data_IF_883379235080
#
_entry.id   IF_883379235080
#
_cell.length_a   1.000
_cell.length_b   1.000
_cell.length_c   1.000
_cell.angle_alpha   90.00
_cell.angle_beta   90.00
_cell.angle_gamma   90.00
#
_symmetry.space_group_name_H-M   'P 1'
#
loop_
_entity.id
_entity.type
_entity.pdbx_description
1 polymer ?
#
# COMPACT_ATOMS: atom_id res chain seq x y z
N UNK A 1 -17.99 -5.80 31.27
CA UNK A 1 -18.11 -5.78 29.85
C UNK A 1 -16.92 -6.57 29.17
N UNK A 2 -17.10 -7.80 28.41
CA UNK A 2 -16.13 -8.57 28.08
C UNK A 2 -15.24 -7.82 26.90
N UNK A 3 -13.72 -8.23 26.58
CA UNK A 3 -12.74 -7.83 25.98
C UNK A 3 -12.86 -8.62 24.81
N UNK A 4 -14.22 -8.96 24.02
CA UNK A 4 -14.41 -9.44 23.12
C UNK A 4 -14.97 -8.28 21.54
N UNK A 5 -13.51 -8.07 21.29
CA UNK A 5 -13.32 -7.09 19.78
C UNK A 5 -12.14 -6.24 19.69
N UNK A 6 -11.28 -6.70 20.12
CA UNK A 6 -9.47 -6.15 19.67
C UNK A 6 -8.37 -6.80 19.07
N UNK A 7 -9.00 -7.95 18.45
CA UNK A 7 -8.36 -8.98 18.00
C UNK A 7 -8.85 -9.71 16.20
N UNK A 8 -7.56 -10.41 15.85
CA UNK A 8 -8.18 -10.68 14.67
C UNK A 8 -7.85 -12.40 15.15
N UNK A 9 -9.20 -12.99 14.71
CA UNK A 9 -9.43 -14.07 15.10
C UNK A 9 -9.25 -14.58 13.94
N UNK A 10 -8.85 -16.39 13.53
CA UNK A 10 -9.08 -17.33 12.48
C UNK A 10 -9.06 -18.93 13.18
N UNK A 11 -9.99 -19.68 12.63
CA UNK A 11 -9.90 -20.90 13.49
C UNK A 11 -10.13 -20.76 15.31
N UNK A 12 -10.60 -19.97 15.25
CA UNK A 12 -10.95 -19.65 17.15
C UNK A 12 -9.65 -19.43 17.65
N UNK A 13 -8.48 -19.28 16.96
CA UNK A 13 -6.91 -18.82 17.53
C UNK A 13 -6.71 -17.20 17.18
N UNK A 14 -6.91 -16.48 18.09
CA UNK A 14 -5.78 -15.08 18.01
C UNK A 14 -4.66 -14.94 17.47
N UNK A 15 -4.95 -13.86 16.37
CA UNK A 15 -4.06 -14.04 15.45
C UNK A 15 -3.21 -12.67 15.79
N UNK A 16 -2.12 -12.68 16.42
CA UNK A 16 -1.23 -11.61 16.72
C UNK A 16 -1.16 -10.45 15.87
N UNK A 17 -1.36 -9.27 15.81
CA UNK A 17 -0.99 -8.49 14.98
C UNK A 17 0.26 -8.02 13.92
N UNK A 18 1.05 -8.28 14.99
CA UNK A 18 2.11 -8.47 14.23
C UNK A 18 2.75 -10.01 14.02
N UNK A 19 1.48 -11.02 13.77
CA UNK A 19 1.98 -12.09 13.10
C UNK A 19 2.91 -12.92 13.97
N UNK A 20 2.92 -12.34 14.98
CA UNK A 20 4.33 -13.55 16.19
C UNK A 20 3.90 -14.67 16.58
N UNK A 21 2.66 -14.96 16.00
CA UNK A 21 1.80 -16.86 16.29
C UNK A 21 1.70 -17.18 15.16
N UNK A 22 2.27 -16.94 14.13
CA UNK A 22 1.69 -17.40 12.46
C UNK A 22 2.25 -18.92 12.85
N UNK A 23 3.42 -19.35 13.28
CA UNK A 23 3.69 -20.73 13.40
C UNK A 23 2.69 -21.49 14.09
N UNK A 24 1.80 -20.97 15.29
CA UNK A 24 1.06 -21.75 15.75
C UNK A 24 -0.40 -22.01 14.99
N UNK A 25 -0.62 -20.95 14.18
CA UNK A 25 -1.83 -20.92 13.57
C UNK A 25 -1.38 -22.01 11.87
N UNK A 26 -0.18 -21.95 11.57
CA UNK A 26 -0.10 -22.50 10.28
C UNK A 26 0.15 -24.28 10.88
N UNK A 27 0.48 -24.62 12.24
CA UNK A 27 0.64 -25.77 12.23
C UNK A 27 -0.90 -26.24 13.25
N UNK A 28 -2.00 -25.51 12.91
CA UNK A 28 -3.56 -25.55 13.42
C UNK A 28 -3.92 -25.93 11.49
N UNK A 29 -3.45 -25.17 11.11
CA UNK A 29 -3.65 -25.62 9.46
C UNK A 29 -3.46 -27.22 9.10
N UNK A 30 -2.66 -27.45 9.30
CA UNK A 30 -1.72 -28.61 8.92
C UNK A 30 -2.55 -29.49 9.55
N UNK A 31 -2.88 -29.72 11.09
CA UNK A 31 -3.64 -30.35 11.46
C UNK A 31 -4.93 -31.17 10.69
N UNK A 32 -5.46 -30.26 9.67
CA UNK A 32 -7.11 -30.18 9.28
C UNK A 32 -6.52 -31.77 7.98
N UNK A 33 -7.95 -32.21 7.96
CA UNK A 33 -7.85 -33.40 7.35
C UNK A 33 -7.81 -33.09 5.76
N UNK A 34 -7.90 -31.89 4.86
CA UNK A 34 -7.47 -31.94 3.56
C UNK A 34 -5.85 -30.88 3.25
N UNK A 35 -5.43 -30.38 4.53
CA UNK A 35 -4.37 -29.40 4.51
C UNK A 35 -3.28 -30.06 3.26
N UNK A 36 -3.24 -31.20 2.67
CA UNK A 36 -1.92 -31.87 1.62
C UNK A 36 -2.57 -31.17 0.27
N UNK A 37 -3.95 -30.95 0.30
CA UNK A 37 -4.66 -30.58 -1.34
C UNK A 37 -4.64 -29.23 -1.02
N UNK A 38 -4.21 -28.32 -0.41
CA UNK A 38 -4.33 -26.99 0.21
C UNK A 38 -2.84 -26.26 0.69
N UNK A 39 -1.74 -26.95 1.17
CA UNK A 39 -0.80 -26.54 1.41
C UNK A 39 0.17 -25.76 0.17
N UNK A 40 0.09 -25.35 -0.81
CA UNK A 40 0.91 -24.44 -1.88
C UNK A 40 -0.06 -23.27 -1.81
N UNK A 41 -1.02 -23.33 -1.14
CA UNK A 41 -2.27 -22.18 -1.14
C UNK A 41 -2.43 -21.45 0.07
N UNK A 42 -1.99 -22.63 1.16
CA UNK A 42 -2.04 -21.77 2.22
C UNK A 42 -0.77 -20.85 2.75
N UNK A 43 0.34 -21.84 2.31
CA UNK A 43 1.28 -21.68 2.14
C UNK A 43 1.71 -20.23 1.66
N UNK A 44 1.35 -20.22 0.68
CA UNK A 44 1.21 -18.17 0.09
C UNK A 44 0.06 -17.30 0.58
N UNK A 45 -0.73 -18.26 1.73
CA UNK A 45 -0.88 -16.92 2.45
C UNK A 45 -0.33 -16.72 3.63
N UNK A 46 0.61 -17.35 4.12
CA UNK A 46 1.33 -17.39 4.83
C UNK A 46 2.86 -16.34 5.03
N UNK A 47 3.30 -16.45 3.77
CA UNK A 47 4.44 -16.26 2.85
C UNK A 47 3.59 -14.90 2.95
N UNK A 48 2.32 -14.36 2.09
CA UNK A 48 2.22 -13.27 2.02
C UNK A 48 1.73 -12.46 3.28
N UNK A 49 1.94 -12.65 4.64
CA UNK A 49 1.56 -12.42 5.21
C UNK A 49 2.39 -12.07 6.39
N UNK A 50 4.20 -12.58 6.37
CA UNK A 50 5.30 -12.70 6.65
C UNK A 50 5.72 -11.41 6.23
N UNK A 51 5.96 -11.48 4.55
CA UNK A 51 6.53 -10.72 3.38
C UNK A 51 5.60 -8.91 3.93
N UNK A 52 4.25 -9.18 4.25
CA UNK A 52 3.77 -7.73 4.42
C UNK A 52 4.24 -7.43 5.90
N UNK A 53 4.45 -8.12 6.84
CA UNK A 53 5.03 -8.43 7.85
C UNK A 53 6.22 -7.38 8.18
N UNK A 54 6.96 -7.59 7.24
CA UNK A 54 8.32 -6.65 6.88
C UNK A 54 8.48 -5.41 6.84
N UNK A 55 7.50 -5.00 6.52
CA UNK A 55 7.16 -3.15 6.25
C UNK A 55 6.77 -2.25 7.58
N UNK A 56 6.82 -3.43 8.73
CA UNK A 56 6.10 -2.69 10.02
C UNK A 56 7.53 -2.65 10.46
N UNK A 57 8.63 -4.11 10.92
CA UNK A 57 9.84 -4.42 11.27
C UNK A 57 10.93 -3.67 11.09
N UNK A 58 11.00 -3.05 9.65
CA UNK A 58 12.27 -2.70 9.41
C UNK A 58 12.50 -1.10 8.91
N UNK A 59 11.78 -0.43 10.02
CA UNK A 59 11.65 1.19 10.46
C UNK A 59 12.41 1.10 11.88
N UNK A 60 13.44 1.99 12.05
CA UNK A 60 14.32 2.05 13.58
C UNK A 60 13.27 2.86 13.94
N UNK A 61 12.53 3.33 14.19
CA UNK A 61 11.44 4.57 14.85
C UNK A 61 9.98 4.04 15.07
N UNK A 62 8.81 3.15 14.97
CA UNK A 62 8.54 3.09 15.04
C UNK A 62 7.96 1.78 15.90
N UNK A 63 7.41 2.15 17.52
CA UNK A 63 7.50 1.35 18.45
C UNK A 63 6.35 -0.06 18.29
N UNK A 64 6.72 -0.72 18.38
CA UNK A 64 5.92 -2.61 18.03
C UNK A 64 4.13 -2.46 18.43
N UNK A 65 4.16 -1.71 19.00
CA UNK A 65 2.72 -1.78 19.55
C UNK A 65 2.07 -0.46 18.95
N UNK A 66 2.51 0.46 18.32
CA UNK A 66 2.23 1.27 17.39
C UNK A 66 1.76 0.39 15.87
N UNK A 67 3.00 -0.44 15.55
CA UNK A 67 2.47 -1.20 14.45
C UNK A 67 1.63 -2.24 14.35
N UNK A 68 1.09 -2.68 15.57
CA UNK A 68 0.19 -4.01 15.66
C UNK A 68 -1.13 -2.82 16.47
N UNK A 69 -1.36 -1.27 16.35
CA UNK A 69 -2.53 -0.61 16.26
C UNK A 69 -2.81 -0.67 15.10
N UNK A 70 -1.81 0.32 14.42
CA UNK A 70 -2.35 0.55 12.94
C UNK A 70 -2.59 -0.51 11.90
N UNK A 71 -2.28 -1.88 12.37
CA UNK A 71 -2.72 -3.02 11.63
C UNK A 71 -3.97 -3.42 12.29
N UNK A 72 -4.50 -2.94 13.46
CA UNK A 72 -5.63 -3.61 14.01
C UNK A 72 -6.62 -2.41 13.28
N UNK A 73 -5.91 -1.34 13.12
CA UNK A 73 -6.87 -0.51 12.77
C UNK A 73 -7.61 -0.69 11.11
N UNK A 74 -6.54 -1.03 10.36
CA UNK A 74 -6.83 -1.42 9.07
C UNK A 74 -7.61 -2.85 8.79
N UNK A 75 -7.51 -3.56 9.76
CA UNK A 75 -8.53 -4.36 10.24
C UNK A 75 -10.34 -4.28 10.54
N UNK A 76 -9.94 -3.54 11.24
CA UNK A 76 -11.51 -2.80 11.54
C UNK A 76 -12.27 -2.16 10.40
N UNK A 77 -11.19 -1.41 9.56
CA UNK A 77 -11.51 -0.30 8.81
C UNK A 77 -11.34 -1.44 7.31
N UNK A 78 -11.71 -3.01 7.82
CA UNK A 78 -11.40 -3.39 6.27
C UNK A 78 -12.78 -3.18 5.11
N UNK A 79 -13.60 -4.00 6.15
CA UNK A 79 -14.68 -4.06 4.93
C UNK A 79 -15.25 -2.58 4.13
N UNK A 80 -15.04 -1.30 5.53
CA UNK A 80 -15.31 -0.29 4.21
C UNK A 80 -14.41 0.13 3.50
N UNK A 81 -13.16 -0.29 3.79
CA UNK A 81 -11.73 0.21 3.08
C UNK A 81 -12.35 -0.56 1.49
N UNK A 82 -12.32 -1.87 1.59
CA UNK A 82 -12.87 -2.48 0.75
C UNK A 82 -13.81 -2.14 -0.14
N UNK A 83 -14.94 -1.96 0.02
CA UNK A 83 -16.04 -1.20 -0.43
C UNK A 83 -16.10 0.36 -1.15
N UNK A 84 -15.16 1.19 -0.41
CA UNK A 84 -14.52 2.25 -1.08
C UNK A 84 -13.46 2.24 -2.08
N UNK A 85 -12.75 1.12 -2.53
CA UNK A 85 -11.40 0.95 -3.39
C UNK A 85 -12.35 0.46 -4.84
N UNK A 86 -13.32 0.08 -4.55
CA UNK A 86 -14.11 -0.69 -5.57
C UNK A 86 -14.20 0.91 -6.58
N UNK A 87 -14.80 2.14 -5.89
CA UNK A 87 -15.00 2.90 -6.06
C UNK A 87 -14.07 4.11 -6.57
N UNK A 88 -12.92 3.77 -6.04
CA UNK A 88 -11.56 4.59 -5.66
C UNK A 88 -10.65 4.87 -6.83
N UNK A 89 -9.86 6.07 -6.97
CA UNK A 89 -9.10 6.02 -8.57
C UNK A 89 -8.12 5.31 -7.52
N UNK A 90 -6.71 4.32 -8.17
CA UNK A 90 -6.07 3.44 -8.25
C UNK A 90 -4.73 4.42 -7.30
N UNK A 91 -4.67 6.06 -7.36
CA UNK A 91 -3.56 7.07 -7.07
C UNK A 91 -4.38 7.15 -5.76
N UNK A 92 -5.69 6.64 -5.16
CA UNK A 92 -6.14 7.50 -3.92
C UNK A 92 -6.04 5.82 -2.84
N UNK A 93 -5.68 4.84 -2.92
CA UNK A 93 -5.66 3.50 -2.49
C UNK A 93 -5.44 3.76 -1.15
N UNK A 94 -4.22 3.96 -1.09
CA UNK A 94 -3.44 4.29 0.87
C UNK A 94 -4.09 5.39 1.57
N UNK A 95 -4.86 6.42 0.72
CA UNK A 95 -5.63 7.47 1.62
C UNK A 95 -6.82 6.78 1.68
N UNK A 96 -7.03 6.22 0.55
CA UNK A 96 -9.04 5.40 0.96
C UNK A 96 -9.15 4.23 2.69
N UNK A 97 -7.85 3.58 2.57
CA UNK A 97 -7.71 2.76 3.45
C UNK A 97 -7.48 3.62 4.96
N UNK A 98 -6.74 4.11 4.79
CA UNK A 98 -5.98 5.86 5.76
C UNK A 98 -7.29 6.44 6.57
N UNK A 99 -8.75 6.83 5.32
CA UNK A 99 -9.86 7.77 5.51
C UNK A 99 -10.94 6.21 6.57
N UNK A 100 -10.91 5.29 6.08
CA UNK A 100 -11.95 4.16 6.11
C UNK A 100 -11.29 3.31 7.97
N UNK A 101 -9.83 3.34 7.84
CA UNK A 101 -9.40 2.90 9.36
C UNK A 101 -9.36 3.71 10.59
N UNK A 102 -8.72 4.97 10.15
CA UNK A 102 -8.25 6.02 11.27
C UNK A 102 -7.24 5.50 11.72
N UNK A 103 -5.96 4.91 11.30
CA UNK A 103 -4.03 4.67 11.53
C UNK A 103 -3.71 5.79 12.43
N UNK A 104 -2.42 5.66 12.98
CA UNK A 104 -2.14 6.30 13.66
C UNK A 104 -1.37 7.70 12.58
N UNK A 105 -0.77 9.03 13.09
CA UNK A 105 -0.20 9.86 11.71
C UNK A 105 1.02 9.43 11.57
N UNK A 106 1.05 8.52 12.00
CA UNK A 106 2.87 7.94 11.73
C UNK A 106 2.53 7.22 10.95
N UNK A 107 1.33 6.52 10.86
CA UNK A 107 1.32 5.14 9.61
C UNK A 107 1.71 5.54 8.56
N UNK A 108 2.43 4.71 7.28
CA UNK A 108 2.94 5.16 6.08
C UNK A 108 1.90 4.65 4.92
N UNK A 109 2.01 5.28 3.82
CA UNK A 109 1.03 4.78 3.21
C UNK A 109 1.32 3.17 2.64
N UNK A 110 2.82 3.28 2.97
CA UNK A 110 3.68 1.56 2.12
C UNK A 110 2.99 0.49 3.22
N UNK A 111 3.33 1.36 4.89
CA UNK A 111 2.53 0.15 5.59
C UNK A 111 1.22 0.13 5.38
N UNK A 112 0.15 1.07 5.47
CA UNK A 112 -1.08 1.22 5.20
C UNK A 112 -1.53 -0.21 4.18
N UNK A 113 -0.98 0.07 3.20
CA UNK A 113 -1.16 -0.96 1.81
C UNK A 113 -0.76 -2.34 2.20
N UNK A 114 0.21 -2.99 3.27
CA UNK A 114 0.79 -4.00 3.55
C UNK A 114 -0.19 -4.63 4.57
N UNK A 115 -0.87 -3.51 5.58
CA UNK A 115 -2.18 -4.40 6.36
C UNK A 115 -2.76 -4.32 5.33
N UNK A 116 -3.37 -3.81 4.50
CA UNK A 116 -4.22 -4.31 3.94
C UNK A 116 -3.84 -5.31 3.05
N UNK A 117 -3.00 -5.98 2.35
CA UNK A 117 -2.62 -6.92 1.97
C UNK A 117 -2.40 -8.71 3.06
N UNK A 118 -2.30 -7.84 4.82
CA UNK A 118 -2.39 -9.21 5.38
C UNK A 118 -3.99 -9.03 5.72
N UNK A 119 -4.91 -8.08 5.59
CA UNK A 119 -6.23 -8.31 5.84
C UNK A 119 -6.76 -9.22 5.00
N UNK A 120 -6.72 -9.23 3.87
CA UNK A 120 -6.76 -10.04 2.39
C UNK A 120 -6.73 -11.31 2.30
N UNK A 121 -5.13 -11.73 2.82
CA UNK A 121 -4.65 -12.76 3.05
C UNK A 121 -5.96 -13.36 4.22
N UNK A 122 -5.77 -13.20 5.44
CA UNK A 122 -7.05 -13.44 6.88
C UNK A 122 -7.99 -13.86 6.25
N UNK A 123 -9.01 -13.11 5.37
CA UNK A 123 -9.67 -13.51 4.30
C UNK A 123 -9.86 -14.60 4.18
N UNK A 124 -9.10 -14.57 3.08
CA UNK A 124 -8.55 -15.91 2.22
C UNK A 124 -8.10 -16.72 3.17
N UNK A 125 -7.71 -17.42 3.78
CA UNK A 125 -7.60 -17.98 5.12
C UNK A 125 -8.86 -18.78 6.07
N UNK A 126 -9.22 -17.54 6.05
CA UNK A 126 -10.90 -17.84 6.60
C UNK A 126 -12.22 -18.59 5.44
N UNK A 127 -12.16 -18.38 4.68
CA UNK A 127 -13.11 -18.78 3.41
C UNK A 127 -12.25 -20.74 3.55
N UNK A 128 -11.00 -20.51 3.27
CA UNK A 128 -10.32 -21.99 3.29
C UNK A 128 -10.63 -23.17 4.28
N UNK A 129 -10.71 -22.41 5.69
CA UNK A 129 -10.84 -22.74 6.89
C UNK A 129 -12.09 -22.81 7.35
N UNK A 130 -13.20 -22.06 7.07
CA UNK A 130 -14.88 -22.26 7.03
C UNK A 130 -15.44 -23.75 6.24
N UNK A 131 -14.68 -23.64 4.90
CA UNK A 131 -14.93 -24.85 4.15
C UNK A 131 -14.38 -26.11 5.19
N UNK A 132 -13.37 -25.76 5.42
CA UNK A 132 -12.48 -27.34 6.72
C UNK A 132 -13.28 -27.84 7.30
N UNK A 133 -14.02 -26.93 8.03
CA UNK A 133 -15.26 -27.18 9.41
C UNK A 133 -15.96 -27.97 8.86
N UNK A 134 -16.75 -27.64 7.92
CA UNK A 134 -17.75 -28.25 7.36
C UNK A 134 -17.42 -29.06 6.44
N UNK A 135 -16.45 -29.16 6.09
CA UNK A 135 -16.06 -30.44 5.00
C UNK A 135 -15.81 -31.46 6.56
N UNK A 136 -15.44 -31.60 7.81
CA UNK A 136 -15.00 -32.16 8.57
C UNK A 136 -16.61 -32.35 9.29
N UNK A 137 -17.18 -31.25 9.40
CA UNK A 137 -18.94 -31.72 9.72
C UNK A 137 -19.46 -32.72 8.69
N UNK A 138 -19.43 -32.35 8.03
CA UNK A 138 -20.03 -33.67 6.47
C UNK A 138 -19.18 -35.04 6.55
N UNK A 139 -18.07 -35.27 7.16
CA UNK A 139 -17.48 -36.06 7.37
C UNK A 139 -17.93 -36.92 8.20
N UNK A 140 -17.97 -36.69 9.69
CA UNK A 140 -18.40 -36.96 10.74
C UNK A 140 -20.16 -37.44 10.51
N UNK A 141 -21.08 -36.69 10.26
CA UNK A 141 -22.38 -37.03 9.72
C UNK A 141 -22.64 -37.95 9.09
N UNK A 142 -21.45 -38.23 7.89
CA UNK A 142 -21.71 -39.42 7.33
C UNK A 142 -21.16 -40.77 7.68
N UNK A 143 -20.71 -41.13 9.06
CA UNK A 143 -20.51 -42.38 9.56
C UNK A 143 -20.50 -42.30 11.30
N UNK A 144 -21.60 -43.54 11.36
CA UNK A 144 -21.68 -43.72 13.05
C UNK A 144 -20.31 -44.14 13.26
N UNK A 145 -19.80 -43.89 14.66
CA UNK A 145 -18.51 -43.81 15.30
C UNK A 145 -18.04 -45.58 15.38
N UNK A 146 -18.60 -46.42 15.25
CA UNK A 146 -18.19 -47.78 15.30
C UNK A 146 -17.33 -48.48 14.24
N UNK A 147 -17.27 -47.43 12.89
CA UNK A 147 -16.86 -48.90 11.94
C UNK A 147 -15.46 -47.61 11.30
N UNK A 148 -14.46 -46.78 12.41
CA UNK A 148 -13.06 -46.66 12.10
C UNK A 148 -12.13 -47.60 11.93
N UNK A 149 -12.10 -48.89 12.15
CA UNK A 149 -11.66 -49.51 11.90
C UNK A 149 -10.96 -50.19 10.75
N UNK A 150 -9.96 -50.60 10.00
CA UNK A 150 -9.40 -50.99 9.28
C UNK A 150 -9.25 -51.24 7.47
N UNK A 151 -9.79 -50.24 7.28
CA UNK A 151 -10.23 -49.87 5.67
C UNK A 151 -9.78 -48.93 4.80
N UNK A 152 -9.04 -48.88 4.29
CA UNK A 152 -8.50 -47.22 3.24
C UNK A 152 -9.08 -46.77 2.62
N UNK A 153 -9.08 -47.76 1.70
CA UNK A 153 -10.10 -47.51 0.19
C UNK A 153 -11.75 -47.26 1.07
N UNK A 154 -11.87 -47.52 2.15
CA UNK A 154 -13.66 -47.05 2.30
C UNK A 154 -13.35 -45.81 3.21
N UNK A 155 -12.12 -45.40 3.63
CA UNK A 155 -11.81 -43.78 4.03
C UNK A 155 -12.16 -42.63 3.00
N UNK A 156 -11.12 -43.44 1.88
CA UNK A 156 -11.07 -42.68 1.18
C UNK A 156 -12.84 -42.08 -0.15
N UNK A 157 -13.39 -43.66 0.03
CA UNK A 157 -14.88 -42.96 -0.58
C UNK A 157 -15.84 -42.91 0.38
N UNK A 158 -15.21 -42.34 1.68
CA UNK A 158 -16.30 -41.80 2.71
C UNK A 158 -15.39 -39.46 2.34
N UNK A 159 -14.43 -39.58 2.02
CA UNK A 159 -13.57 -38.24 1.84
C UNK A 159 -14.72 -38.39 0.57
N UNK A 160 -14.80 -38.61 -0.85
CA UNK A 160 -14.71 -38.32 -1.80
C UNK A 160 -16.69 -37.60 -1.85
N UNK A 161 -17.53 -39.05 -1.37
CA UNK A 161 -18.97 -38.80 -1.02
C UNK A 161 -18.94 -37.45 -0.50
N UNK A 162 -18.33 -37.12 0.84
CA UNK A 162 -18.54 -35.64 1.61
C UNK A 162 -18.22 -34.47 0.83
N UNK A 163 -17.18 -34.80 -0.20
CA UNK A 163 -16.76 -33.75 -1.40
C UNK A 163 -17.87 -33.08 -2.32
N UNK A 164 -18.21 -34.99 -2.73
CA UNK A 164 -19.42 -34.59 -4.14
C UNK A 164 -20.56 -33.99 -3.40
N UNK A 165 -20.76 -33.80 -1.84
CA UNK A 165 -21.95 -33.36 -1.35
C UNK A 165 -21.47 -31.67 -1.50
N UNK A 166 -20.50 -31.23 -0.87
CA UNK A 166 -20.09 -29.74 -0.86
C UNK A 166 -18.64 -28.93 -1.94
N UNK A 167 -19.29 -29.41 -2.92
CA UNK A 167 -18.31 -29.46 -4.17
C UNK A 167 -18.87 -28.06 -4.24
N UNK A 168 -19.51 -27.81 -4.64
CA UNK A 168 -19.97 -26.13 -4.90
C UNK A 168 -19.41 -25.44 -3.54
N UNK A 169 -19.40 -25.58 -2.62
CA UNK A 169 -18.87 -24.70 -1.16
C UNK A 169 -17.61 -25.13 -1.58
N UNK A 170 -16.47 -26.11 -1.95
CA UNK A 170 -15.24 -26.08 -2.21
C UNK A 170 -14.81 -25.40 -3.21
N UNK A 171 -15.57 -25.49 -4.61
CA UNK A 171 -15.30 -24.42 -5.19
C UNK A 171 -14.99 -23.01 -5.46
N UNK A 172 -16.35 -22.46 -4.60
CA UNK A 172 -16.26 -20.79 -3.77
C UNK A 172 -15.07 -21.11 -2.73
N UNK A 173 -15.10 -21.42 -1.90
CA UNK A 173 -14.08 -21.28 -0.68
C UNK A 173 -12.47 -21.07 -1.76
N UNK A 174 -12.34 -21.92 -2.72
CA UNK A 174 -10.92 -21.77 -3.64
C UNK A 174 -11.05 -20.73 -4.50
N UNK A 175 -12.49 -20.10 -4.97
CA UNK A 175 -12.14 -18.94 -5.57
C UNK A 175 -12.31 -18.02 -5.18
N UNK A 176 -13.16 -17.90 -3.96
CA UNK A 176 -12.99 -16.72 -3.24
C UNK A 176 -10.92 -16.51 -2.45
N UNK A 177 -10.71 -17.25 -1.93
CA UNK A 177 -9.28 -17.79 -1.61
C UNK A 177 -8.40 -16.54 -2.87
N UNK A 178 -8.14 -17.35 -3.99
CA UNK A 178 -7.76 -17.31 -5.00
C UNK A 178 -8.02 -15.13 -5.58
N UNK A 179 -9.09 -14.98 -4.92
CA UNK A 179 -9.39 -13.32 -5.39
C UNK A 179 -9.05 -13.05 -4.40
N UNK A 180 -9.20 -13.08 -2.97
CA UNK A 180 -8.18 -12.17 -2.04
C UNK A 180 -6.87 -12.37 -1.84
N UNK A 181 -6.00 -13.47 -2.66
CA UNK A 181 -4.80 -13.71 -2.70
C UNK A 181 -4.49 -12.59 -3.84
N UNK A 182 -5.39 -12.34 -5.16
CA UNK A 182 -4.92 -11.75 -5.83
C UNK A 182 -5.36 -10.14 -5.57
N UNK A 183 -6.12 -9.70 -4.71
CA UNK A 183 -5.96 -8.55 -4.29
C UNK A 183 -4.98 -8.38 -2.88
N UNK A 184 -4.69 -9.50 -2.24
CA UNK A 184 -3.53 -9.30 -1.37
C UNK A 184 -1.71 -8.69 -2.31
N UNK A 185 -1.51 -9.44 -3.50
CA UNK A 185 -0.50 -9.47 -4.06
C UNK A 185 -0.55 -8.00 -4.59
N UNK A 186 -1.93 -6.80 -5.06
CA UNK A 186 -2.20 -6.27 -5.54
C UNK A 186 -1.92 -5.53 -4.78
N UNK A 187 -2.69 -5.16 -3.52
CA UNK A 187 -1.83 -4.38 -2.25
C UNK A 187 -0.53 -4.24 -1.63
N UNK A 188 0.08 -5.58 -1.76
CA UNK A 188 1.54 -5.88 -1.69
C UNK A 188 2.30 -4.97 -2.63
N UNK A 189 2.18 -5.21 -3.51
CA UNK A 189 2.74 -4.18 -4.71
C UNK A 189 2.64 -2.95 -4.70
N UNK A 190 1.17 -1.99 -4.30
CA UNK A 190 1.50 -0.66 -4.23
C UNK A 190 2.11 -0.25 -2.91
N UNK A 191 2.31 -1.26 -2.00
CA UNK A 191 3.22 -1.32 -1.00
C UNK A 191 4.48 -0.83 -1.20
N UNK A 192 4.92 -1.84 -2.31
CA UNK A 192 6.52 -1.14 -2.67
C UNK A 192 6.65 -0.26 -3.23
N UNK A 193 5.32 0.10 -4.35
CA UNK A 193 5.87 1.42 -4.83
C UNK A 193 5.60 2.44 -3.79
N UNK A 194 4.72 2.45 -2.83
CA UNK A 194 4.99 3.71 -2.00
C UNK A 194 6.35 3.83 -0.62
N UNK A 195 7.04 2.85 -0.77
CA UNK A 195 8.14 2.63 -0.29
C UNK A 195 9.46 2.86 -1.11
N UNK A 196 9.44 2.53 -2.27
CA UNK A 196 10.37 2.88 -3.28
C UNK A 196 10.24 4.49 -3.06
N UNK A 197 9.16 5.00 -3.05
CA UNK A 197 9.00 6.71 -3.32
C UNK A 197 9.24 7.29 -1.75
N UNK A 198 8.46 6.93 -0.97
CA UNK A 198 9.26 7.15 0.43
C UNK A 198 10.46 7.13 0.97
N UNK A 199 11.07 5.86 0.68
CA UNK A 199 12.58 6.06 0.55
C UNK A 199 13.71 7.07 0.00
N UNK A 200 12.95 6.96 -1.88
CA UNK A 200 13.97 8.03 -2.66
C UNK A 200 13.57 9.51 -2.13
N UNK A 201 12.64 10.06 -1.63
CA UNK A 201 12.16 11.45 -1.04
C UNK A 201 12.91 11.50 0.61
N UNK A 202 13.58 10.69 0.91
CA UNK A 202 13.95 10.80 2.63
C UNK A 202 12.84 11.46 2.87
N UNK A 203 11.77 10.94 3.32
CA UNK A 203 10.21 11.31 3.33
C UNK A 203 9.66 11.31 4.66
N UNK A 204 9.93 12.52 5.71
CA UNK A 204 9.62 12.15 6.86
C UNK A 204 8.78 11.66 7.70
N UNK A 205 8.80 11.11 8.57
CA UNK A 205 8.19 9.81 9.20
C UNK A 205 6.21 10.43 9.00
N UNK A 206 5.70 9.45 8.47
CA UNK A 206 4.38 9.54 8.29
C UNK A 206 4.51 10.21 7.05
N UNK A 207 5.21 10.62 6.06
CA UNK A 207 5.08 10.99 4.60
C UNK A 207 3.61 10.17 3.98
N UNK A 208 3.17 10.88 3.17
CA UNK A 208 1.98 10.69 2.88
C UNK A 208 1.91 10.83 1.16
N UNK A 209 2.65 9.87 0.65
CA UNK A 209 2.62 10.13 -0.88
C UNK A 209 1.10 10.61 -1.66
N UNK A 210 -0.16 9.68 -1.36
CA UNK A 210 -1.17 9.78 -1.52
C UNK A 210 -2.08 11.28 -1.33
N UNK A 211 -1.33 11.57 -0.16
CA UNK A 211 -2.07 13.21 0.47
C UNK A 211 -1.44 14.16 -1.06
N UNK A 212 -0.22 13.54 -0.94
CA UNK A 212 0.45 14.64 -2.55
C UNK A 212 0.25 14.78 -3.98
N UNK A 213 -0.15 13.15 -4.22
CA UNK A 213 -0.79 12.77 -5.81
C UNK A 213 -2.13 13.38 -5.60
N UNK A 214 -3.14 13.48 -4.82
CA UNK A 214 -3.89 13.92 -4.65
C UNK A 214 -4.48 15.51 -4.39
N UNK A 215 -3.37 16.16 -3.90
CA UNK A 215 -3.43 17.12 -3.80
C UNK A 215 -2.77 17.65 -5.14
N UNK A 216 -1.73 17.20 -5.62
CA UNK A 216 -1.10 17.35 -7.36
C UNK A 216 -2.16 17.69 -7.86
N UNK A 217 -3.35 16.43 -8.02
CA UNK A 217 -4.31 15.99 -8.77
C UNK A 217 -5.50 17.34 -8.95
N UNK A 218 -5.84 17.59 -7.60
CA UNK A 218 -6.76 18.72 -7.27
C UNK A 218 -6.10 20.18 -7.39
N UNK A 219 -5.00 20.43 -7.31
CA UNK A 219 -4.43 21.66 -8.07
C UNK A 219 -4.11 21.30 -9.24
N UNK A 220 -4.12 20.32 -10.63
CA UNK A 220 -4.29 20.38 -11.67
C UNK A 220 -5.95 20.33 -12.15
N UNK A 221 -6.75 19.54 -11.54
CA UNK A 221 -8.46 19.89 -11.51
C UNK A 221 -8.95 21.06 -11.37
N UNK A 222 -8.20 21.74 -10.24
CA UNK A 222 -8.78 23.18 -10.04
C UNK A 222 -7.84 23.88 -11.23
N UNK A 223 -6.79 23.84 -11.79
CA UNK A 223 -6.21 24.74 -12.77
C UNK A 223 -7.06 24.29 -13.76
N UNK A 224 -7.69 23.36 -14.64
CA UNK A 224 -8.11 22.57 -15.60
C UNK A 224 -9.50 23.27 -15.72
N UNK A 225 -10.49 23.60 -14.32
CA UNK A 225 -11.81 24.28 -13.69
C UNK A 225 -11.71 26.26 -14.29
N UNK A 226 -10.14 26.59 -14.43
CA UNK A 226 -10.54 28.20 -14.30
C UNK A 226 -9.22 28.56 -14.48
N UNK A 227 -8.49 29.39 -15.49
CA UNK A 227 -7.66 30.26 -15.77
C UNK A 227 -6.83 30.17 -14.07
N UNK A 228 -6.28 29.79 -13.87
CA UNK A 228 -5.58 29.88 -12.65
C UNK A 228 -3.73 29.29 -12.27
N UNK A 229 -3.55 28.47 -14.00
CA UNK A 229 -2.40 27.80 -13.81
C UNK A 229 -1.40 28.86 -14.42
N UNK A 230 -1.65 29.97 -15.23
CA UNK A 230 -0.95 31.11 -15.16
C UNK A 230 -0.12 32.20 -14.22
N UNK A 231 -0.90 31.71 -12.61
CA UNK A 231 -0.31 32.47 -12.03
C UNK A 231 0.52 31.64 -10.88
N UNK A 232 0.58 30.36 -10.41
CA UNK A 232 1.79 29.79 -10.39
C UNK A 232 3.24 29.58 -10.50
N UNK A 233 3.03 29.39 -11.97
CA UNK A 233 4.06 29.36 -13.02
C UNK A 233 4.24 30.99 -12.93
N UNK A 234 3.77 32.01 -12.92
CA UNK A 234 4.34 33.61 -13.00
C UNK A 234 4.91 33.29 -11.42
N UNK A 235 4.66 33.20 -10.46
CA UNK A 235 5.11 33.35 -9.13
C UNK A 235 6.56 32.67 -9.12
N UNK A 236 6.36 31.43 -8.93
CA UNK A 236 7.99 30.46 -9.17
C UNK A 236 8.76 31.68 -10.45
N UNK A 237 7.92 32.30 -11.90
CA UNK A 237 8.86 32.54 -12.96
C UNK A 237 9.38 34.03 -12.60
N UNK A 238 8.58 35.51 -11.38
CA UNK A 238 9.04 35.59 -10.84
C UNK A 238 9.89 35.71 -9.68
N UNK A 239 9.65 34.58 -8.83
CA UNK A 239 10.76 34.50 -7.74
C UNK A 239 12.22 34.48 -8.52
N UNK A 240 12.33 33.70 -9.43
CA UNK A 240 13.14 33.15 -10.28
C UNK A 240 14.02 33.97 -11.48
N UNK A 241 12.61 34.81 -11.65
CA UNK A 241 13.38 36.62 -12.43
C UNK A 241 14.09 37.11 -11.30
N UNK A 242 13.54 37.39 -10.29
CA UNK A 242 13.99 38.25 -9.57
C UNK A 242 15.37 37.82 -8.48
N UNK A 243 15.86 36.63 -8.07
CA UNK A 243 17.10 35.81 -8.04
C UNK A 243 17.68 36.13 -9.08
N UNK A 244 17.58 35.92 -10.73
CA UNK A 244 18.29 35.85 -11.68
C UNK A 244 18.97 37.51 -11.59
N UNK A 245 17.99 38.32 -11.94
CA UNK A 245 18.21 39.56 -11.84
C UNK A 245 19.15 40.29 -10.69
N UNK A 246 19.50 39.69 -9.59
CA UNK A 246 20.06 40.16 -8.35
C UNK A 246 21.31 39.75 -8.56
N UNK A 247 21.27 38.52 -8.96
CA UNK A 247 22.73 37.89 -9.33
C UNK A 247 23.07 38.05 -10.27
N UNK A 248 22.95 38.86 -11.32
CA UNK A 248 23.28 39.92 -12.35
C UNK A 248 23.63 41.27 -12.00
N UNK A 249 22.74 41.50 -11.22
CA UNK A 249 23.45 42.87 -10.63
C UNK A 249 24.10 43.22 -9.76
N UNK A 250 24.60 41.99 -9.31
CA UNK A 250 25.91 42.05 -8.09
C UNK A 250 26.90 42.18 -8.97
N UNK A 251 27.14 41.24 -10.00
CA UNK A 251 27.74 40.48 -11.20
C UNK A 251 28.71 42.19 -12.05
N UNK A 252 27.48 42.36 -11.89
CA UNK A 252 28.00 43.70 -12.73
C UNK A 252 28.29 44.99 -12.09
N UNK A 253 28.21 44.79 -10.63
CA UNK A 253 28.61 45.54 -9.90
C UNK A 253 30.40 45.17 -9.25
N UNK A 254 30.62 44.28 -9.46
CA UNK A 254 31.86 43.42 -8.98
C UNK A 254 32.89 43.22 -10.50
N UNK A 255 31.97 43.10 -11.69
CA UNK A 255 32.69 43.38 -13.04
C UNK A 255 32.26 44.47 -14.16
N UNK A 256 31.94 45.56 -13.81
CA UNK A 256 31.35 46.65 -14.92
C UNK A 256 31.24 46.35 -16.39
N UNK A 257 32.79 45.61 -16.75
CA UNK A 257 32.90 45.38 -18.33
C UNK A 257 32.80 44.46 -18.55
N UNK A 258 31.79 43.33 -18.05
CA UNK A 258 31.62 42.06 -18.37
C UNK A 258 30.84 41.81 -19.42
N UNK A 259 31.16 40.98 -20.29
CA UNK A 259 30.29 40.82 -21.73
C UNK A 259 29.00 40.27 -21.34
N UNK A 260 27.93 40.48 -22.28
CA UNK A 260 26.97 40.02 -22.26
C UNK A 260 26.39 38.59 -22.09
N UNK A 261 27.34 37.78 -23.12
CA UNK A 261 27.64 36.48 -24.19
C UNK A 261 28.17 35.45 -22.36
N UNK A 262 29.21 35.99 -21.69
CA UNK A 262 29.70 35.91 -20.55
C UNK A 262 29.12 35.94 -19.20
N UNK A 263 28.20 36.75 -19.12
CA UNK A 263 26.91 37.06 -18.20
C UNK A 263 25.82 36.03 -17.99
N UNK A 264 25.37 36.03 -18.95
CA UNK A 264 24.57 34.35 -19.20
C UNK A 264 25.06 33.21 -19.24
N UNK A 265 26.49 33.06 -19.76
CA UNK A 265 26.95 31.78 -19.64
C UNK A 265 27.76 31.58 -17.64
N UNK A 266 27.84 32.70 -17.11
CA UNK A 266 28.08 32.23 -16.10
C UNK A 266 26.85 32.00 -14.87
N UNK A 267 25.57 33.03 -15.37
CA UNK A 267 24.67 33.27 -14.86
C UNK A 267 23.45 31.55 -15.23
N UNK A 268 23.91 30.90 -16.23
CA UNK A 268 23.66 29.46 -16.76
C UNK A 268 24.33 28.53 -15.77
N UNK A 269 25.30 28.29 -15.79
CA UNK A 269 25.93 27.75 -14.70
C UNK A 269 25.92 27.74 -13.25
N UNK A 270 25.45 28.75 -13.15
CA UNK A 270 25.44 28.69 -11.41
C UNK A 270 24.27 28.23 -10.82
N UNK A 271 23.11 28.24 -12.01
CA UNK A 271 21.59 28.07 -11.23
C UNK A 271 21.52 26.89 -12.12
N UNK A 272 21.45 26.31 -13.13
CA UNK A 272 21.38 24.90 -13.74
C UNK A 272 20.45 25.53 -14.64
N UNK A 273 20.43 26.56 -15.72
CA UNK A 273 19.29 27.13 -16.56
C UNK A 273 19.37 27.36 -17.95
N UNK A 274 18.84 27.16 -18.57
CA UNK A 274 19.12 27.59 -20.25
C UNK A 274 19.26 28.85 -20.37
N UNK A 275 20.13 28.95 -21.24
CA UNK A 275 20.66 30.41 -22.01
C UNK A 275 19.59 31.19 -22.43
N UNK A 276 18.12 30.46 -23.19
CA UNK A 276 17.04 31.23 -23.59
C UNK A 276 16.44 31.39 -22.30
N UNK A 277 16.26 31.09 -21.72
CA UNK A 277 15.42 31.20 -20.11
C UNK A 277 16.11 32.46 -19.42
N UNK A 278 17.53 33.10 -19.02
CA UNK A 278 18.37 33.63 -18.78
C UNK A 278 18.46 35.34 -19.61
N UNK A 279 18.15 34.68 -20.54
CA UNK A 279 18.11 36.25 -21.53
C UNK A 279 16.72 36.80 -21.72
N UNK A 280 15.74 35.98 -21.88
CA UNK A 280 14.39 36.96 -21.28
C UNK A 280 14.57 37.72 -20.03
N UNK A 281 14.47 37.08 -18.97
CA UNK A 281 14.58 37.89 -17.56
C UNK A 281 15.80 39.17 -17.79
N UNK A 282 16.92 38.73 -18.06
CA UNK A 282 17.85 40.40 -18.40
C UNK A 282 16.95 41.46 -18.96
N UNK A 283 16.76 40.54 -20.31
CA UNK A 283 16.23 41.91 -21.09
C UNK A 283 14.61 42.26 -20.39
N UNK A 284 14.44 41.64 -19.84
CA UNK A 284 13.00 42.49 -18.81
C UNK A 284 13.09 43.13 -18.55
N UNK A 285 14.18 43.38 -17.66
CA UNK A 285 15.21 44.56 -16.42
C UNK A 285 16.11 45.40 -17.25
N UNK A 286 16.26 45.31 -18.91
CA UNK A 286 17.42 46.16 -19.43
C UNK A 286 18.46 45.82 -19.39
N UNK A 287 18.89 45.16 -18.52
CA UNK A 287 20.30 44.18 -17.83
C UNK A 287 21.40 43.58 -19.50
N UNK A 288 20.05 43.09 -20.24
CA UNK A 288 20.71 42.88 -21.87
C UNK A 288 20.45 43.06 -23.29
N UNK A 289 21.36 44.01 -24.25
CA UNK A 289 20.52 44.59 -25.10
C UNK A 289 19.35 44.03 -25.81
N UNK A 290 18.83 44.54 -26.18
CA UNK A 290 17.51 43.92 -26.93
C UNK A 290 17.97 43.58 -28.42
N UNK A 291 17.62 42.58 -29.51
CA UNK A 291 17.59 42.36 -30.55
C UNK A 291 17.23 43.32 -31.63
N UNK A 292 17.70 44.11 -31.99
CA UNK A 292 17.09 45.00 -33.31
C UNK A 292 17.08 43.33 -34.46
#
# INVERSE_FOLDING_TARGET
MTEAGVGIYIAGIYLDPLMENLDELEERFRGLDLYAELADRLDDSFDMMNAARAFWLNRDAQPKRRAAEDILAVWHGFDSAVQEIEFSDLNALAHTVRRCSHPSKSATDSGLMAALAICYAVEGLREVYDYQIEFSQSLITSVPQNLAGDFPDRRQAQIERARAKLVHIEVSARVSHADYMGEARLAMFAAGIYQYIESRYKAPKGFRISDKMLSAIDLSRSSAGGKKGAETNRAQAVDSARLICAEAKRLLRLDPSISPSELVTTLCKAKNLSAPTTRKYLRSQGLYPNKK
#
